data_IF_207857131634
#
_entry.id   IF_207857131634
#
_cell.length_a   1.000
_cell.length_b   1.000
_cell.length_c   1.000
_cell.angle_alpha   90.00
_cell.angle_beta   90.00
_cell.angle_gamma   90.00
#
_symmetry.space_group_name_H-M   'P 1'
#
loop_
_entity.id
_entity.type
_entity.pdbx_description
1 polymer ?
#
# COMPACT_ATOMS: atom_id res chain seq x y z
N UNK A 1 -10.61 7.31 -7.14
CA UNK A 1 -9.83 7.56 -5.94
C UNK A 1 -8.62 7.85 -5.73
N UNK A 2 -8.30 9.56 -5.24
CA UNK A 2 -7.26 10.24 -5.56
C UNK A 2 -6.28 9.89 -4.75
N UNK A 3 -4.94 10.45 -4.76
CA UNK A 3 -4.21 10.10 -3.33
C UNK A 3 -4.39 11.13 -2.24
N UNK A 4 -5.05 12.25 -2.74
CA UNK A 4 -5.67 12.81 -1.71
C UNK A 4 -6.92 12.04 -0.76
N UNK A 5 -7.69 11.23 -1.44
CA UNK A 5 -8.87 10.63 -1.01
C UNK A 5 -8.33 9.74 -0.02
N UNK A 6 -7.43 9.00 -0.32
CA UNK A 6 -6.72 7.72 0.19
C UNK A 6 -6.33 8.48 1.63
N UNK A 7 -5.32 10.19 1.78
CA UNK A 7 -4.72 10.39 2.71
C UNK A 7 -5.53 10.93 3.72
N UNK A 8 -6.87 11.04 3.37
CA UNK A 8 -7.68 11.87 4.06
C UNK A 8 -8.55 10.69 4.64
N UNK A 9 -8.42 9.45 4.56
CA UNK A 9 -9.00 8.22 4.91
C UNK A 9 -7.97 7.54 5.86
N UNK A 10 -6.33 7.95 5.59
CA UNK A 10 -5.66 7.51 6.45
C UNK A 10 -5.08 8.43 7.42
N UNK A 11 -5.96 9.73 7.47
CA UNK A 11 -5.08 10.94 8.51
C UNK A 11 -4.06 10.91 8.08
N UNK A 12 -3.52 11.05 7.12
CA UNK A 12 -1.97 11.55 6.74
C UNK A 12 -1.40 12.11 6.15
N UNK A 13 -0.70 13.25 5.38
CA UNK A 13 -0.88 14.14 4.12
C UNK A 13 -0.67 13.33 3.25
N UNK A 14 -1.07 14.07 1.80
CA UNK A 14 -1.27 13.40 0.60
C UNK A 14 0.30 12.94 0.29
N UNK A 15 1.41 13.83 0.63
CA UNK A 15 3.01 13.17 0.17
C UNK A 15 3.33 12.06 0.89
N UNK A 16 2.83 11.42 2.15
CA UNK A 16 2.53 10.67 2.53
C UNK A 16 1.89 9.48 1.67
N UNK A 17 1.15 9.21 1.26
CA UNK A 17 0.90 8.46 0.04
C UNK A 17 1.76 8.38 -1.44
N UNK A 18 1.82 9.77 -2.37
CA UNK A 18 2.60 9.92 -3.07
C UNK A 18 3.94 9.11 -3.05
N UNK A 19 4.91 9.36 -1.29
CA UNK A 19 5.87 8.61 -1.22
C UNK A 19 6.04 7.10 -1.00
N UNK A 20 4.87 6.52 -1.00
CA UNK A 20 4.65 5.27 -0.77
C UNK A 20 4.38 4.30 -2.48
N UNK A 21 3.34 5.37 -3.16
CA UNK A 21 3.57 5.14 -4.34
C UNK A 21 4.78 5.00 -5.15
N UNK A 22 6.09 6.37 -4.76
CA UNK A 22 7.11 6.20 -5.54
C UNK A 22 8.01 5.50 -4.75
N UNK A 23 7.94 4.44 -3.92
CA UNK A 23 8.45 3.50 -3.52
C UNK A 23 9.69 4.20 -2.63
N UNK A 24 9.64 5.65 -2.59
CA UNK A 24 10.53 5.97 -1.50
C UNK A 24 10.18 6.29 0.00
N UNK A 25 9.25 5.67 0.09
CA UNK A 25 8.86 4.98 1.79
C UNK A 25 8.13 3.82 1.30
N UNK A 26 8.68 2.83 2.65
CA UNK A 26 8.84 1.64 3.14
C UNK A 26 7.50 1.52 4.19
N UNK A 27 6.58 0.49 3.93
CA UNK A 27 5.55 0.69 4.81
C UNK A 27 5.46 -0.54 6.04
N UNK A 28 5.43 -0.25 7.04
CA UNK A 28 5.30 -1.55 8.34
C UNK A 28 3.61 -2.24 7.42
N UNK A 29 3.72 -3.24 8.32
CA UNK A 29 2.14 -4.17 7.99
C UNK A 29 1.08 -3.73 8.59
N UNK A 30 1.27 -2.92 9.54
CA UNK A 30 0.13 -2.20 10.04
C UNK A 30 -0.32 -0.60 8.95
N UNK A 31 0.77 -0.22 8.55
CA UNK A 31 0.53 0.43 7.79
C UNK A 31 -0.24 0.50 6.32
N UNK A 32 0.38 -1.08 6.26
CA UNK A 32 -0.05 -1.72 4.61
C UNK A 32 -1.61 -2.30 5.05
N UNK A 33 -1.79 -2.58 5.89
CA UNK A 33 -2.76 -2.91 6.30
C UNK A 33 -4.04 -2.24 6.22
N UNK A 34 -3.62 -0.78 6.74
CA UNK A 34 -4.37 0.07 7.47
C UNK A 34 -4.35 0.86 5.74
N UNK A 35 -3.66 0.97 4.88
CA UNK A 35 -3.51 1.70 3.52
C UNK A 35 -4.76 0.51 2.63
N UNK A 36 -4.71 -0.46 2.90
CA UNK A 36 -5.69 -1.94 1.78
C UNK A 36 -6.70 -1.51 2.26
N UNK A 37 -7.30 -1.16 3.70
CA UNK A 37 -8.62 -0.73 4.09
C UNK A 37 -8.71 0.53 3.76
N UNK A 38 -8.08 1.96 3.43
CA UNK A 38 -8.32 2.95 2.91
C UNK A 38 -8.29 3.17 1.46
N UNK A 39 -8.25 1.80 0.92
CA UNK A 39 -8.65 1.68 -0.62
C UNK A 39 -9.70 1.17 -0.66
N UNK A 40 -10.26 0.14 -0.05
CA UNK A 40 -11.50 -0.34 -0.54
C UNK A 40 -11.63 -2.25 0.04
N UNK A 41 -9.63 -2.24 -0.34
CA UNK A 41 -9.10 -3.58 -0.27
C UNK A 41 -8.49 -4.22 0.90
N UNK A 42 -9.46 -5.93 0.46
CA UNK A 42 -9.04 -6.97 1.93
C UNK A 42 -7.53 -7.17 1.96
N UNK A 43 -7.51 -7.14 2.95
CA UNK A 43 -5.82 -6.75 3.36
C UNK A 43 -5.07 -7.95 2.93
N UNK A 44 -5.62 -9.03 3.24
CA UNK A 44 -5.26 -10.72 3.25
C UNK A 44 -4.90 -10.90 1.46
N UNK A 45 -6.14 -10.48 0.66
CA UNK A 45 -6.07 -10.86 -0.43
C UNK A 45 -4.97 -9.97 -1.12
N UNK A 46 -5.01 -8.59 -1.32
CA UNK A 46 -3.87 -8.24 -1.34
C UNK A 46 -2.36 -8.22 -1.21
N UNK A 47 -2.42 -9.22 0.51
CA UNK A 47 -0.98 -9.77 0.74
C UNK A 47 -0.67 -10.66 -0.37
N UNK A 48 -2.03 -11.45 -0.58
CA UNK A 48 -1.20 -12.82 -1.48
C UNK A 48 -0.91 -12.23 -2.97
N UNK A 49 -1.51 -11.67 -3.52
CA UNK A 49 -0.84 -10.92 -5.25
C UNK A 49 0.23 -10.35 -4.76
N UNK A 50 0.76 -10.05 -3.54
CA UNK A 50 1.99 -9.37 -3.70
C UNK A 50 3.02 -10.23 -3.29
N UNK A 51 2.67 -11.26 -2.22
CA UNK A 51 3.28 -12.37 -2.66
C UNK A 51 3.61 -13.42 -3.98
N UNK A 52 2.61 -13.63 -4.65
CA UNK A 52 2.53 -14.22 -5.92
C UNK A 52 3.65 -13.32 -6.94
N UNK A 53 3.31 -11.86 -6.64
CA UNK A 53 3.86 -10.76 -7.73
C UNK A 53 5.75 -11.26 -7.05
N UNK A 54 5.95 -11.44 -5.97
CA UNK A 54 7.25 -11.52 -5.77
C UNK A 54 8.25 -12.87 -6.07
N UNK A 55 7.44 -14.33 -6.14
CA UNK A 55 7.50 -15.32 -6.22
C UNK A 55 7.72 -15.25 -7.74
N UNK A 56 7.41 -14.58 -8.89
CA UNK A 56 7.62 -14.23 -9.65
C UNK A 56 8.75 -13.87 -10.41
N UNK A 57 9.28 -13.02 -9.40
CA UNK A 57 10.58 -12.29 -9.75
C UNK A 57 11.62 -13.58 -9.59
N UNK A 58 12.42 -13.72 -10.23
CA UNK A 58 13.13 -14.90 -10.50
C UNK A 58 14.42 -14.02 -9.05
N UNK A 59 14.63 -15.27 -8.19
CA UNK A 59 16.13 -14.89 -7.25
C UNK A 59 17.36 -14.58 -8.24
N UNK A 60 17.75 -13.08 -8.52
CA UNK A 60 18.80 -13.01 -8.89
C UNK A 60 20.53 -14.17 -8.40
#
# INVERSE_FOLDING_TARGET
MTQQDVADRLGKPQSYVAKVEGGERRLDVVEFVALAKAIGENPTELFDRLLAALDSIPDE
#
